data_IF_133581546166
#
_entry.id   IF_133581546166
#
_cell.length_a   1.000
_cell.length_b   1.000
_cell.length_c   1.000
_cell.angle_alpha   90.00
_cell.angle_beta   90.00
_cell.angle_gamma   90.00
#
_symmetry.space_group_name_H-M   'P 1'
#
loop_
_entity.id
_entity.type
_entity.pdbx_description
1 polymer ?
#
# COMPACT_ATOMS: atom_id res chain seq x y z
N UNK A 1 -27.39 47.72 12.75
CA UNK A 1 -27.71 46.41 12.58
C UNK A 1 -26.93 45.69 11.73
N UNK A 2 -26.29 46.45 10.80
CA UNK A 2 -25.77 46.04 9.48
C UNK A 2 -24.23 45.62 9.58
N UNK A 3 -23.16 46.53 10.11
CA UNK A 3 -22.16 45.88 10.44
C UNK A 3 -21.65 44.69 10.66
N UNK A 4 -22.64 44.37 12.19
CA UNK A 4 -22.94 42.86 12.78
C UNK A 4 -23.40 41.53 11.59
N UNK A 5 -23.89 42.00 10.58
CA UNK A 5 -24.29 41.25 9.73
C UNK A 5 -23.52 40.50 8.72
N UNK A 6 -22.59 41.92 8.02
CA UNK A 6 -21.28 41.71 7.23
C UNK A 6 -20.00 41.07 8.28
N UNK A 7 -19.84 40.85 9.18
CA UNK A 7 -18.82 40.36 10.14
C UNK A 7 -19.50 38.45 9.86
N UNK A 8 -21.18 38.33 10.17
CA UNK A 8 -21.97 37.20 10.25
C UNK A 8 -21.31 36.70 9.00
N UNK A 9 -21.10 37.07 7.49
CA UNK A 9 -21.72 36.49 6.16
C UNK A 9 -19.83 36.27 6.05
N UNK A 10 -18.86 37.35 6.46
CA UNK A 10 -17.84 37.16 6.24
C UNK A 10 -16.97 35.64 6.76
N UNK A 11 -17.61 35.55 8.28
CA UNK A 11 -16.76 34.38 9.17
C UNK A 11 -17.90 33.69 8.58
N UNK A 12 -18.71 33.32 7.71
CA UNK A 12 -19.50 32.16 7.13
C UNK A 12 -18.96 32.01 5.82
N UNK A 13 -18.29 32.39 5.12
CA UNK A 13 -17.42 32.62 4.01
C UNK A 13 -16.05 31.76 4.44
N UNK A 14 -15.24 32.43 5.28
CA UNK A 14 -13.87 31.99 6.01
C UNK A 14 -14.47 30.40 6.11
N UNK A 15 -15.41 29.77 7.18
CA UNK A 15 -15.53 28.30 7.44
C UNK A 15 -16.23 27.73 6.28
N UNK A 16 -16.75 27.84 5.19
CA UNK A 16 -17.26 27.14 4.18
C UNK A 16 -15.23 27.05 3.40
N UNK A 17 -14.39 27.49 3.37
CA UNK A 17 -13.38 27.82 2.86
C UNK A 17 -12.34 26.61 3.35
N UNK A 18 -12.76 26.99 4.42
CA UNK A 18 -11.45 26.14 5.92
C UNK A 18 -12.32 24.46 5.57
N UNK A 19 -13.28 24.19 5.62
CA UNK A 19 -14.70 22.91 5.43
C UNK A 19 -14.22 22.09 4.07
N UNK A 20 -13.33 22.49 3.70
CA UNK A 20 -13.28 21.97 1.98
C UNK A 20 -12.15 21.31 1.67
N UNK A 21 -11.13 21.06 2.45
CA UNK A 21 -10.00 19.95 2.66
C UNK A 21 -10.21 18.99 2.45
N UNK A 22 -11.18 18.14 2.20
CA UNK A 22 -10.90 16.66 2.08
C UNK A 22 -9.74 16.12 1.92
N UNK A 23 -9.01 15.71 2.37
CA UNK A 23 -7.94 14.97 2.54
C UNK A 23 -7.66 13.98 1.65
N UNK A 24 -7.17 13.85 -0.02
CA UNK A 24 -7.31 12.81 -0.82
C UNK A 24 -5.88 11.42 -0.30
N UNK A 25 -7.17 11.06 0.44
CA UNK A 25 -6.36 9.58 0.85
C UNK A 25 -6.00 8.92 -0.54
N UNK A 26 -4.90 9.18 -0.78
CA UNK A 26 -4.17 8.11 -1.89
C UNK A 26 -4.31 6.46 -0.69
N UNK A 27 -5.06 5.43 -0.88
CA UNK A 27 -5.20 4.52 -0.39
C UNK A 27 -3.47 4.11 -0.82
N UNK A 28 -2.72 3.90 0.05
CA UNK A 28 -1.44 2.85 -0.22
C UNK A 28 -2.26 1.46 -0.04
N UNK A 29 -2.48 0.69 -1.37
CA UNK A 29 -2.52 -0.39 -1.34
C UNK A 29 -0.83 -1.04 -1.30
N UNK A 30 -1.05 -1.87 0.18
CA UNK A 30 0.12 -2.17 0.71
C UNK A 30 -0.24 -3.31 0.73
N UNK A 31 0.16 -4.13 -0.57
CA UNK A 31 0.00 -5.43 -1.43
C UNK A 31 0.31 -6.31 -0.32
N UNK A 32 0.21 -7.35 0.47
CA UNK A 32 0.80 -8.49 1.23
C UNK A 32 0.39 -9.75 0.59
N UNK A 33 1.07 -10.58 0.65
CA UNK A 33 1.49 -11.94 0.20
C UNK A 33 0.81 -13.43 1.24
N UNK A 34 0.10 -13.69 0.98
CA UNK A 34 -0.38 -14.98 1.91
C UNK A 34 0.26 -16.17 1.80
N UNK A 35 0.92 -16.98 2.36
CA UNK A 35 1.07 -18.34 2.12
C UNK A 35 0.97 -19.06 3.08
N UNK A 36 1.25 -21.03 3.39
CA UNK A 36 0.94 -21.37 4.22
C UNK A 36 1.92 -21.33 5.44
N UNK A 37 3.19 -20.71 5.49
CA UNK A 37 3.72 -20.69 6.56
C UNK A 37 3.79 -19.09 7.01
N UNK A 38 2.75 -18.69 6.11
CA UNK A 38 2.67 -16.92 6.76
C UNK A 38 2.52 -16.10 5.94
N UNK A 39 2.24 -14.85 6.55
CA UNK A 39 2.27 -13.82 5.54
C UNK A 39 3.52 -13.04 5.44
N UNK A 40 4.11 -12.37 4.28
CA UNK A 40 5.09 -12.00 3.63
C UNK A 40 4.31 -10.61 4.02
N UNK A 41 5.27 -9.84 4.79
CA UNK A 41 5.40 -8.17 4.76
C UNK A 41 6.15 -7.40 3.83
N UNK A 42 6.25 -6.29 3.74
CA UNK A 42 7.84 -5.47 3.78
C UNK A 42 8.57 -5.04 4.64
N UNK A 43 10.40 -5.22 4.08
CA UNK A 43 11.53 -5.66 5.18
C UNK A 43 11.85 -7.15 5.07
N UNK A 44 10.77 -7.94 4.83
CA UNK A 44 10.93 -9.30 5.25
C UNK A 44 12.10 -9.92 4.63
N UNK A 45 12.96 -10.67 5.33
CA UNK A 45 14.18 -11.13 4.31
C UNK A 45 13.50 -12.46 3.39
N UNK A 46 14.74 -12.48 2.09
CA UNK A 46 14.44 -13.69 1.32
C UNK A 46 14.56 -14.56 2.07
N UNK A 47 15.33 -14.71 3.10
CA UNK A 47 14.44 -15.91 4.42
C UNK A 47 13.74 -16.34 4.78
N UNK A 48 12.86 -15.19 4.99
CA UNK A 48 11.68 -14.87 5.99
C UNK A 48 10.61 -15.59 4.58
N UNK A 49 10.74 -15.38 3.47
CA UNK A 49 9.93 -15.00 2.41
C UNK A 49 9.80 -16.62 2.13
N UNK A 50 11.37 -17.34 1.94
CA UNK A 50 10.93 -18.34 1.25
C UNK A 50 10.86 -19.69 2.77
N UNK A 51 10.70 -19.02 4.08
CA UNK A 51 10.34 -20.10 5.54
C UNK A 51 8.51 -19.88 4.85
N UNK A 52 7.79 -18.95 4.64
CA UNK A 52 6.90 -19.07 4.77
C UNK A 52 5.75 -19.19 3.60
N UNK A 53 6.81 -19.18 2.18
CA UNK A 53 6.01 -19.71 0.69
C UNK A 53 6.94 -20.86 -0.14
N UNK A 54 7.94 -21.27 0.43
CA UNK A 54 8.76 -22.04 -0.39
C UNK A 54 9.14 -21.63 -1.04
N UNK A 55 9.71 -22.24 -2.27
CA UNK A 55 10.80 -22.11 -3.60
C UNK A 55 9.79 -20.87 -4.51
N UNK A 56 10.34 -20.01 -4.88
CA UNK A 56 9.58 -19.34 -6.19
C UNK A 56 9.44 -20.02 -7.61
N UNK A 57 8.65 -20.15 -8.40
CA UNK A 57 8.21 -20.43 -9.86
C UNK A 57 9.77 -20.14 -10.77
N UNK A 58 10.22 -18.80 -9.76
CA UNK A 58 11.39 -18.32 -10.97
C UNK A 58 11.62 -16.96 -10.01
N UNK A 59 13.21 -17.39 -10.48
CA UNK A 59 14.10 -15.79 -9.31
C UNK A 59 15.47 -15.75 -10.10
N UNK A 60 15.30 -14.39 -9.84
CA UNK A 60 16.22 -13.41 -9.94
C UNK A 60 16.91 -13.01 -8.73
N UNK A 61 18.09 -11.97 -8.59
CA UNK A 61 18.66 -11.84 -6.89
C UNK A 61 17.86 -10.60 -6.42
N UNK A 62 16.29 -9.92 -7.57
CA UNK A 62 15.83 -9.19 -6.90
C UNK A 62 14.48 -8.84 -7.10
N UNK A 63 14.25 -10.41 -7.85
CA UNK A 63 12.60 -10.67 -8.23
C UNK A 63 12.33 -11.54 -7.99
N UNK A 64 11.16 -12.28 -7.37
CA UNK A 64 11.07 -13.75 -7.54
C UNK A 64 9.75 -13.64 -7.77
N UNK A 65 8.74 -14.44 -8.69
CA UNK A 65 7.39 -14.92 -9.39
C UNK A 65 7.01 -16.09 -8.38
N UNK A 66 6.15 -15.92 -7.87
CA UNK A 66 5.24 -17.19 -7.21
C UNK A 66 4.05 -17.34 -7.93
N UNK A 67 3.54 -18.28 -8.69
CA UNK A 67 2.65 -18.87 -9.36
C UNK A 67 1.69 -19.95 -8.43
N UNK A 68 0.35 -19.68 -7.74
CA UNK A 68 0.03 -20.00 -6.61
C UNK A 68 -1.21 -20.97 -7.61
N UNK A 69 -1.63 -20.37 -8.82
CA UNK A 69 -3.01 -21.02 -9.53
C UNK A 69 -3.57 -19.68 -10.49
N UNK A 70 -4.26 -19.66 -11.66
CA UNK A 70 -4.74 -19.02 -12.50
C UNK A 70 -5.00 -17.57 -11.89
N UNK A 71 -5.40 -17.08 -10.80
CA UNK A 71 -5.77 -16.13 -10.33
C UNK A 71 -4.81 -15.72 -8.73
N UNK A 72 -3.78 -16.36 -8.47
CA UNK A 72 -3.14 -16.26 -7.40
C UNK A 72 -1.38 -16.14 -8.03
N UNK A 73 -1.14 -14.90 -8.69
CA UNK A 73 0.24 -14.55 -9.24
C UNK A 73 0.84 -13.28 -8.29
N UNK A 74 1.94 -14.02 -7.93
CA UNK A 74 2.92 -12.53 -7.21
C UNK A 74 4.18 -12.45 -6.90
N UNK A 75 4.62 -11.40 -7.57
CA UNK A 75 6.12 -11.00 -7.35
C UNK A 75 6.56 -10.22 -6.10
N UNK A 76 7.83 -10.50 -6.26
CA UNK A 76 8.63 -10.54 -5.07
C UNK A 76 9.75 -9.54 -5.13
N UNK A 77 9.49 -8.10 -4.71
CA UNK A 77 10.99 -7.40 -5.07
C UNK A 77 11.87 -7.11 -3.89
N UNK A 78 13.06 -7.25 -4.13
CA UNK A 78 14.13 -7.11 -3.24
C UNK A 78 14.89 -5.93 -3.05
N UNK A 79 15.29 -5.43 -2.03
CA UNK A 79 16.33 -4.66 -2.16
C UNK A 79 17.58 -4.74 -1.30
N UNK A 80 18.50 -4.95 -1.39
CA UNK A 80 19.30 -5.53 -0.28
C UNK A 80 19.17 -6.97 0.66
N UNK A 81 18.35 -7.54 0.21
CA UNK A 81 18.24 -8.66 0.38
C UNK A 81 16.57 -8.63 1.09
N UNK A 82 16.00 -7.36 1.24
CA UNK A 82 14.55 -7.27 1.79
C UNK A 82 13.56 -6.93 1.05
N UNK A 83 12.72 -7.63 1.24
CA UNK A 83 11.07 -7.29 0.56
C UNK A 83 11.15 -5.61 0.77
N UNK A 84 11.01 -5.16 -0.59
CA UNK A 84 10.61 -3.59 -1.03
C UNK A 84 9.31 -3.31 -1.48
N UNK A 85 8.89 -4.34 -2.36
CA UNK A 85 7.36 -4.42 -3.24
C UNK A 85 6.84 -5.92 -3.03
N UNK A 86 5.75 -5.86 -3.15
CA UNK A 86 4.65 -7.09 -3.19
C UNK A 86 3.94 -6.79 -4.43
N UNK A 87 3.83 -7.64 -5.32
CA UNK A 87 2.79 -7.00 -6.65
C UNK A 87 2.04 -8.37 -6.83
N UNK A 88 0.64 -7.98 -6.90
CA UNK A 88 -0.49 -8.84 -7.41
C UNK A 88 -0.63 -9.22 -9.11
N UNK A 89 -0.29 -10.29 -9.63
CA UNK A 89 -1.05 -10.36 -10.74
C UNK A 89 -2.51 -10.20 -11.03
N UNK A 90 -2.52 -9.36 -12.31
CA UNK A 90 -3.91 -9.36 -12.97
C UNK A 90 -4.39 -10.23 -13.65
#
# INVERSE_FOLDING_TARGET
MEKRNIYFIGLLFVLMVLGSTTAVLAAEETSTMMCDGGVVNIWDTDTDVREKCGEPNSQSMDKWIYDFGPSEHFTVIFKEGKVVRILEGQ
#
